data_IF_559622636564
#
_entry.id   IF_559622636564
#
_cell.length_a   1.000
_cell.length_b   1.000
_cell.length_c   1.000
_cell.angle_alpha   90.00
_cell.angle_beta   90.00
_cell.angle_gamma   90.00
#
_symmetry.space_group_name_H-M   'P 1'
#
loop_
_entity.id
_entity.type
_entity.pdbx_description
1 polymer ?
#
# COMPACT_ATOMS: atom_id res chain seq x y z
N UNK A 1 -7.72 14.72 45.17
CA UNK A 1 -7.97 15.99 44.19
C UNK A 1 -8.76 15.00 43.06
N UNK A 2 -10.09 15.11 42.44
CA UNK A 2 -10.87 14.96 42.30
C UNK A 2 -10.39 14.88 40.42
N UNK A 3 -10.15 13.90 39.49
CA UNK A 3 -9.86 13.03 38.33
C UNK A 3 -11.07 13.86 38.06
N UNK A 4 -11.32 14.51 36.58
CA UNK A 4 -12.05 14.81 35.79
C UNK A 4 -12.55 14.12 34.70
N UNK A 5 -13.48 13.44 34.69
CA UNK A 5 -13.99 12.24 34.02
C UNK A 5 -14.52 12.76 32.25
N UNK A 6 -13.78 13.16 31.16
CA UNK A 6 -14.46 13.07 30.04
C UNK A 6 -15.84 13.27 29.71
N UNK A 7 -16.85 13.52 29.64
CA UNK A 7 -18.13 12.79 29.08
C UNK A 7 -18.29 12.79 27.39
N UNK A 8 -18.63 11.91 26.96
CA UNK A 8 -18.71 11.67 25.40
C UNK A 8 -20.21 12.07 25.32
N UNK A 9 -20.64 13.27 24.65
CA UNK A 9 -21.81 13.48 23.85
C UNK A 9 -22.23 12.55 23.01
N UNK A 10 -23.55 11.87 23.14
CA UNK A 10 -23.83 10.76 22.55
C UNK A 10 -25.00 11.54 21.51
N UNK A 11 -25.35 11.74 20.24
CA UNK A 11 -25.66 12.49 18.99
C UNK A 11 -27.00 11.13 19.39
N UNK A 12 -28.54 11.80 19.79
CA UNK A 12 -29.42 11.22 19.47
C UNK A 12 -29.98 11.24 18.35
N UNK A 13 -30.17 9.85 17.76
CA UNK A 13 -30.93 10.01 16.32
C UNK A 13 -30.43 9.12 15.15
N UNK A 14 -30.01 7.58 15.42
CA UNK A 14 -30.24 6.83 14.16
C UNK A 14 -30.50 5.51 15.28
N UNK A 15 -31.83 4.37 14.34
CA UNK A 15 -31.98 3.06 14.59
C UNK A 15 -30.79 2.13 14.66
N UNK A 16 -30.96 1.15 15.24
CA UNK A 16 -29.82 0.63 14.90
C UNK A 16 -30.21 -0.61 13.96
N UNK A 17 -30.21 -0.86 12.87
CA UNK A 17 -29.76 -1.58 11.44
C UNK A 17 -29.87 -2.82 11.97
N UNK A 18 -30.83 -3.85 12.35
CA UNK A 18 -30.49 -5.25 12.65
C UNK A 18 -30.49 -6.26 11.41
N UNK A 19 -28.69 -6.18 11.74
CA UNK A 19 -28.18 -7.21 10.40
C UNK A 19 -28.59 -8.37 11.00
N UNK A 20 -29.44 -9.00 9.90
CA UNK A 20 -30.02 -10.42 10.22
C UNK A 20 -28.46 -11.16 9.92
N UNK A 21 -28.60 -12.26 10.99
CA UNK A 21 -27.03 -13.21 10.96
C UNK A 21 -27.06 -13.60 9.46
N UNK A 22 -26.59 -13.93 9.10
CA UNK A 22 -25.99 -15.15 7.62
C UNK A 22 -25.73 -16.54 8.08
N UNK A 23 -26.36 -17.19 7.76
CA UNK A 23 -26.21 -18.54 8.03
C UNK A 23 -25.17 -18.88 7.05
N UNK A 24 -23.87 -19.29 6.78
CA UNK A 24 -22.71 -20.20 6.50
C UNK A 24 -21.44 -20.46 7.07
N UNK A 25 -21.13 -21.44 6.91
CA UNK A 25 -19.81 -22.02 7.83
C UNK A 25 -18.25 -21.00 7.06
N UNK A 26 -18.83 -19.94 7.88
CA UNK A 26 -16.95 -19.18 7.99
C UNK A 26 -16.39 -18.98 9.59
N UNK A 27 -15.67 -19.74 9.42
CA UNK A 27 -14.79 -20.06 10.60
C UNK A 27 -14.25 -18.53 10.66
N UNK A 28 -14.20 -17.59 10.33
CA UNK A 28 -13.54 -16.65 10.76
C UNK A 28 -13.75 -16.17 12.57
N UNK A 29 -13.18 -16.83 13.65
CA UNK A 29 -13.01 -16.02 14.45
C UNK A 29 -12.61 -14.99 14.76
N UNK A 30 -13.12 -14.22 14.95
CA UNK A 30 -13.24 -12.96 15.34
C UNK A 30 -12.55 -12.68 16.23
N UNK A 31 -11.08 -13.30 16.98
CA UNK A 31 -10.45 -12.86 17.84
C UNK A 31 -10.76 -11.23 18.73
N UNK A 32 -11.63 -11.39 19.42
CA UNK A 32 -12.08 -9.69 20.04
C UNK A 32 -10.04 -9.48 20.00
N UNK A 33 -10.01 -7.84 19.71
CA UNK A 33 -8.93 -7.41 20.07
C UNK A 33 -7.92 -7.44 21.67
N UNK A 34 -7.04 -8.12 21.50
CA UNK A 34 -6.74 -8.41 22.97
C UNK A 34 -5.57 -7.56 23.37
N UNK A 35 -6.04 -6.96 24.72
CA UNK A 35 -5.81 -6.25 25.66
C UNK A 35 -4.61 -6.74 26.35
N UNK A 36 -3.80 -6.04 26.08
CA UNK A 36 -2.35 -6.47 27.14
C UNK A 36 -2.23 -5.17 28.43
N UNK A 37 -2.11 -5.41 29.64
CA UNK A 37 -1.45 -4.15 30.85
C UNK A 37 -0.24 -5.08 31.04
N UNK A 38 0.84 -3.87 30.94
CA UNK A 38 2.31 -4.38 31.37
C UNK A 38 2.14 -4.23 32.84
N UNK A 39 1.11 -4.46 34.17
CA UNK A 39 1.10 -4.24 34.99
C UNK A 39 0.33 -5.88 35.56
N UNK A 40 -0.50 -6.03 34.37
CA UNK A 40 -0.71 -8.03 34.86
C UNK A 40 0.29 -8.70 35.22
N UNK A 41 0.03 -9.52 36.08
CA UNK A 41 1.30 -10.51 36.45
C UNK A 41 1.78 -11.56 35.39
N UNK A 42 0.53 -11.98 34.61
CA UNK A 42 1.01 -12.80 33.39
C UNK A 42 1.15 -12.03 32.14
N UNK A 43 1.71 -10.58 32.30
CA UNK A 43 1.62 -9.99 31.27
C UNK A 43 3.01 -10.36 30.07
N UNK A 44 4.40 -10.96 31.09
CA UNK A 44 5.53 -11.37 29.94
C UNK A 44 5.34 -12.50 29.50
N UNK A 45 4.55 -13.68 29.84
CA UNK A 45 4.16 -14.94 29.48
C UNK A 45 3.31 -14.44 28.08
N UNK A 46 2.22 -13.58 28.15
CA UNK A 46 1.26 -13.58 27.21
C UNK A 46 1.62 -12.71 26.39
N UNK A 47 2.54 -11.74 26.65
CA UNK A 47 3.11 -10.82 25.84
C UNK A 47 4.58 -11.49 24.69
N UNK A 48 4.93 -12.75 25.26
CA UNK A 48 5.77 -13.44 24.52
C UNK A 48 5.33 -14.44 23.61
N UNK A 49 4.11 -15.13 24.14
CA UNK A 49 3.08 -15.64 23.57
C UNK A 49 2.71 -14.87 21.93
N UNK A 50 2.44 -13.98 22.50
CA UNK A 50 1.83 -12.81 21.33
C UNK A 50 2.81 -12.84 20.39
N UNK A 51 4.20 -12.37 20.83
CA UNK A 51 5.01 -12.38 19.99
C UNK A 51 5.22 -13.69 19.18
N UNK A 52 5.09 -14.86 19.89
CA UNK A 52 6.16 -15.97 19.16
C UNK A 52 4.67 -15.96 17.85
N UNK A 53 3.50 -16.12 18.65
CA UNK A 53 2.65 -16.10 17.16
C UNK A 53 2.71 -15.44 16.40
N UNK A 54 3.04 -13.88 15.77
CA UNK A 54 3.24 -13.64 14.92
C UNK A 54 4.54 -13.86 13.90
N UNK A 55 5.37 -14.63 14.67
CA UNK A 55 6.74 -15.38 13.86
C UNK A 55 6.28 -15.95 13.52
N UNK A 56 5.48 -17.30 13.58
CA UNK A 56 5.28 -18.34 12.88
C UNK A 56 4.03 -18.44 11.38
N UNK A 57 3.48 -17.30 12.26
CA UNK A 57 2.47 -16.37 10.61
C UNK A 57 3.49 -16.05 9.51
N UNK A 58 4.41 -15.20 10.03
CA UNK A 58 5.47 -14.56 8.81
C UNK A 58 6.37 -15.63 8.39
N UNK A 59 6.91 -17.05 8.77
CA UNK A 59 7.51 -17.85 7.95
C UNK A 59 6.64 -18.07 7.14
N UNK A 60 6.04 -19.30 7.83
CA UNK A 60 5.02 -19.74 5.73
C UNK A 60 4.73 -18.52 5.40
N UNK A 61 4.36 -17.21 5.68
CA UNK A 61 4.15 -16.37 4.42
C UNK A 61 5.59 -16.10 3.64
N UNK A 62 6.74 -15.72 4.31
CA UNK A 62 8.17 -16.04 3.72
C UNK A 62 8.39 -16.87 3.12
N UNK A 63 8.02 -18.15 3.36
CA UNK A 63 8.24 -19.16 2.59
C UNK A 63 7.79 -19.36 1.10
N UNK A 64 6.42 -19.22 1.54
CA UNK A 64 5.48 -19.08 0.61
C UNK A 64 5.67 -17.84 -0.77
N UNK A 65 6.20 -16.59 -0.20
CA UNK A 65 6.38 -15.29 -1.32
C UNK A 65 7.97 -15.97 -1.73
N UNK A 66 9.12 -16.11 -0.98
CA UNK A 66 10.00 -16.54 -2.13
C UNK A 66 10.19 -18.01 -2.91
N UNK A 67 9.33 -18.77 -2.74
CA UNK A 67 8.48 -19.93 -3.78
C UNK A 67 8.25 -18.75 -5.18
N UNK A 68 7.20 -18.14 -4.94
CA UNK A 68 6.49 -17.03 -5.31
C UNK A 68 7.50 -16.53 -6.86
N UNK A 69 8.61 -15.36 -6.12
CA UNK A 69 9.49 -14.68 -6.33
C UNK A 69 10.61 -15.58 -7.21
N UNK A 70 11.03 -16.92 -6.77
CA UNK A 70 11.91 -17.81 -7.51
C UNK A 70 11.73 -18.35 -8.70
N UNK A 71 10.28 -18.60 -8.60
CA UNK A 71 9.17 -19.31 -10.18
C UNK A 71 9.18 -17.73 -10.69
N UNK A 72 8.93 -16.83 -10.83
CA UNK A 72 8.99 -15.68 -11.42
C UNK A 72 9.86 -15.24 -12.55
N UNK A 73 11.11 -15.14 -11.64
CA UNK A 73 12.66 -15.15 -11.81
C UNK A 73 12.97 -16.32 -12.95
N UNK A 74 12.76 -17.49 -12.78
CA UNK A 74 12.74 -18.51 -13.77
C UNK A 74 11.71 -18.54 -14.74
N UNK A 75 10.85 -18.10 -14.60
CA UNK A 75 9.53 -18.17 -15.86
C UNK A 75 9.22 -17.20 -16.64
N UNK A 76 9.23 -15.78 -15.31
CA UNK A 76 9.34 -14.37 -16.28
C UNK A 76 7.84 -14.91 -16.51
N UNK A 77 6.93 -14.29 -17.48
CA UNK A 77 5.63 -13.51 -17.58
C UNK A 77 4.36 -14.74 -17.28
N UNK A 78 5.22 -16.19 -18.18
CA UNK A 78 4.58 -17.09 -17.62
C UNK A 78 4.19 -17.26 -16.27
N UNK A 79 5.16 -17.59 -15.39
CA UNK A 79 4.80 -17.50 -13.88
C UNK A 79 3.40 -16.76 -13.19
N UNK A 80 4.20 -15.33 -13.68
CA UNK A 80 2.81 -14.06 -13.53
C UNK A 80 1.12 -14.36 -14.00
N UNK A 81 1.12 -14.53 -15.23
CA UNK A 81 0.02 -15.12 -16.02
C UNK A 81 -0.34 -16.05 -14.74
N UNK A 82 0.03 -17.38 -14.60
CA UNK A 82 -0.42 -18.50 -13.53
C UNK A 82 -1.03 -17.95 -12.26
N UNK A 83 -0.14 -17.82 -11.70
CA UNK A 83 -0.14 -16.75 -10.38
C UNK A 83 -1.40 -16.02 -10.47
N UNK A 84 -1.75 -14.99 -11.38
CA UNK A 84 -2.87 -14.35 -11.29
C UNK A 84 -4.13 -15.06 -11.90
N UNK A 85 -3.95 -15.84 -12.18
CA UNK A 85 -4.90 -16.72 -13.32
C UNK A 85 -5.72 -17.71 -11.15
N UNK A 86 -4.56 -18.25 -10.77
CA UNK A 86 -4.71 -19.07 -9.57
C UNK A 86 -5.06 -17.54 -8.74
N UNK A 87 -4.69 -16.23 -8.55
CA UNK A 87 -5.20 -15.91 -6.70
C UNK A 87 -6.03 -14.83 -7.35
N UNK A 88 -6.01 -14.51 -8.46
CA UNK A 88 -6.87 -13.46 -8.81
C UNK A 88 -8.30 -13.34 -9.32
N UNK A 89 -8.19 -14.71 -10.14
CA UNK A 89 -9.28 -15.58 -10.69
C UNK A 89 -9.17 -14.68 -12.16
N UNK A 90 -8.27 -14.24 -12.79
CA UNK A 90 -7.84 -13.09 -14.49
C UNK A 90 -7.30 -14.01 -15.05
N UNK A 91 -7.89 -13.96 -16.35
CA UNK A 91 -6.84 -14.93 -17.47
C UNK A 91 -6.13 -13.24 -17.92
N UNK A 92 -5.29 -13.98 -17.81
CA UNK A 92 -3.98 -12.78 -18.55
C UNK A 92 -3.25 -13.57 -19.76
N UNK A 93 -2.69 -12.63 -20.60
CA UNK A 93 -1.91 -13.01 -21.94
C UNK A 93 -0.76 -11.60 -21.79
N UNK A 94 0.44 -12.25 -21.97
CA UNK A 94 1.47 -11.12 -22.25
C UNK A 94 1.06 -9.40 -22.80
N UNK A 95 0.35 -9.66 -23.56
CA UNK A 95 -0.25 -8.68 -24.61
C UNK A 95 -1.51 -7.71 -23.62
N UNK A 96 -1.99 -8.78 -23.14
CA UNK A 96 -3.70 -7.88 -22.15
C UNK A 96 -2.59 -7.68 -20.31
N UNK A 97 -1.71 -8.16 -20.36
CA UNK A 97 -1.05 -8.14 -19.01
C UNK A 97 -1.01 -6.38 -18.79
N UNK A 98 -0.89 -5.39 -19.66
CA UNK A 98 -0.46 -4.29 -19.18
C UNK A 98 -1.79 -3.43 -19.46
N UNK A 99 -1.94 -2.25 -18.46
CA UNK A 99 -2.67 -1.36 -18.97
C UNK A 99 -2.59 -0.49 -19.77
N UNK A 100 -3.71 -0.06 -20.53
CA UNK A 100 -3.62 0.47 -21.88
C UNK A 100 -4.14 2.40 -21.64
N UNK A 101 -3.01 2.88 -22.23
CA UNK A 101 -3.61 4.11 -21.92
C UNK A 101 -4.68 4.39 -22.49
N UNK A 102 -5.57 3.93 -23.00
CA UNK A 102 -6.97 3.91 -23.49
C UNK A 102 -8.24 3.71 -21.95
N UNK A 103 -7.61 2.69 -21.29
CA UNK A 103 -8.47 2.30 -20.18
C UNK A 103 -7.99 3.66 -18.87
N UNK A 104 -6.77 3.76 -19.06
CA UNK A 104 -6.63 5.09 -18.01
C UNK A 104 -7.24 6.39 -18.76
N UNK A 105 -7.47 6.73 -19.15
CA UNK A 105 -8.33 8.07 -20.00
C UNK A 105 -9.38 7.93 -19.95
N UNK A 106 -10.13 6.44 -19.77
CA UNK A 106 -11.47 6.38 -19.52
C UNK A 106 -11.53 6.35 -18.34
N UNK A 107 -10.75 6.02 -17.39
CA UNK A 107 -10.83 6.00 -16.00
C UNK A 107 -11.08 7.28 -15.68
N UNK A 108 -10.50 8.16 -16.18
CA UNK A 108 -10.27 9.44 -15.69
C UNK A 108 -11.49 10.50 -16.16
N UNK A 109 -12.39 10.58 -17.63
CA UNK A 109 -12.72 11.07 -17.58
C UNK A 109 -14.20 10.18 -17.30
N UNK A 110 -14.46 8.93 -16.75
CA UNK A 110 -15.40 9.00 -15.49
C UNK A 110 -15.55 9.23 -14.12
N UNK A 111 -14.50 9.86 -13.91
CA UNK A 111 -14.30 10.22 -12.41
C UNK A 111 -14.43 11.60 -12.38
N UNK A 112 -15.66 11.62 -11.25
CA UNK A 112 -16.16 13.00 -11.07
C UNK A 112 -14.98 14.18 -11.27
N UNK A 113 -15.79 15.70 -11.50
CA UNK A 113 -14.75 16.11 -11.53
C UNK A 113 -13.73 16.56 -9.93
N UNK A 114 -14.83 16.83 -9.28
CA UNK A 114 -14.38 17.13 -7.70
C UNK A 114 -13.92 16.11 -6.82
N UNK A 115 -13.28 14.76 -7.57
CA UNK A 115 -12.35 14.16 -7.28
C UNK A 115 -11.26 13.71 -7.81
N UNK A 116 -11.41 14.45 -9.17
CA UNK A 116 -9.96 15.09 -9.35
C UNK A 116 -9.45 16.19 -9.32
N UNK A 117 -10.08 16.82 -9.18
CA UNK A 117 -9.96 18.40 -8.07
C UNK A 117 -9.00 17.93 -6.63
N UNK A 118 -9.51 17.23 -6.13
CA UNK A 118 -8.99 16.41 -4.62
C UNK A 118 -7.99 15.45 -4.99
N UNK A 119 -7.64 15.00 -6.26
CA UNK A 119 -6.12 13.97 -6.57
C UNK A 119 -5.56 14.94 -6.81
N UNK A 120 -5.31 16.47 -7.69
CA UNK A 120 -4.80 17.01 -8.18
C UNK A 120 -4.29 17.68 -6.21
N UNK A 121 -5.00 18.28 -5.98
CA UNK A 121 -4.58 18.94 -4.59
C UNK A 121 -3.59 18.10 -3.54
N UNK A 122 -4.51 16.72 -4.17
CA UNK A 122 -2.87 16.09 -2.86
C UNK A 122 -1.73 15.93 -3.51
N UNK A 123 -1.85 15.69 -4.78
CA UNK A 123 -0.46 15.30 -5.57
C UNK A 123 0.25 16.84 -5.18
N UNK A 124 0.38 17.74 -5.65
CA UNK A 124 0.40 19.20 -5.44
C UNK A 124 1.52 19.24 -3.90
N UNK A 125 0.64 18.71 -2.90
CA UNK A 125 0.41 18.54 -1.61
C UNK A 125 1.72 17.93 -1.30
N UNK A 126 1.63 17.12 -1.98
CA UNK A 126 2.84 15.13 -1.54
C UNK A 126 3.81 16.29 -2.55
N UNK A 127 3.59 16.76 -3.45
CA UNK A 127 4.89 17.02 -4.43
C UNK A 127 5.69 17.94 -3.83
N UNK A 128 5.03 19.15 -3.32
CA UNK A 128 5.38 20.32 -2.28
C UNK A 128 6.43 19.99 -1.35
N UNK A 129 5.73 18.73 -0.43
CA UNK A 129 6.45 18.43 1.20
C UNK A 129 7.62 18.08 0.11
N UNK A 130 7.64 17.04 -0.97
CA UNK A 130 9.02 15.84 -1.14
C UNK A 130 9.81 16.67 -1.80
N UNK A 131 9.67 17.75 -2.32
CA UNK A 131 10.48 18.80 -3.10
C UNK A 131 11.73 19.04 -1.97
N UNK A 132 11.02 19.44 -0.93
CA UNK A 132 12.18 19.93 0.39
C UNK A 132 12.61 18.82 0.88
N UNK A 133 12.71 17.55 0.67
CA UNK A 133 13.48 16.40 0.68
C UNK A 133 14.35 16.25 0.52
N UNK A 134 14.43 16.63 -0.83
CA UNK A 134 15.64 16.35 -2.02
C UNK A 134 16.89 16.64 -1.23
N UNK A 135 18.24 15.72 -0.97
CA UNK A 135 18.81 16.12 -0.96
C UNK A 135 19.71 17.10 -1.47
N UNK A 136 21.02 17.60 -1.08
CA UNK A 136 22.14 18.67 -1.97
C UNK A 136 23.37 17.98 -1.91
N UNK A 137 23.67 17.91 -3.33
CA UNK A 137 25.17 17.40 -3.42
C UNK A 137 26.36 18.45 -2.25
N UNK A 138 26.87 18.04 -1.79
CA UNK A 138 27.98 18.80 -0.93
C UNK A 138 29.11 18.68 -0.99
N UNK A 139 30.48 19.26 -1.53
CA UNK A 139 32.00 19.34 -1.71
C UNK A 139 32.80 20.66 -0.57
N UNK A 140 33.61 19.82 0.35
CA UNK A 140 34.21 20.33 1.11
C UNK A 140 35.63 20.14 0.64
N UNK A 141 36.73 20.80 1.01
CA UNK A 141 38.16 20.45 1.68
C UNK A 141 38.64 20.19 2.54
N UNK A 142 38.88 19.73 3.47
CA UNK A 142 39.30 19.00 4.60
C UNK A 142 40.66 20.13 4.98
N UNK A 143 40.84 20.34 6.39
CA UNK A 143 42.00 21.33 7.14
C UNK A 143 43.70 20.37 6.35
N UNK A 144 43.44 19.23 5.87
CA UNK A 144 44.98 18.72 5.10
C UNK A 144 45.14 18.68 3.67
N UNK A 145 43.85 19.20 3.04
CA UNK A 145 43.86 19.78 1.54
C UNK A 145 43.02 18.59 0.78
N UNK A 146 42.27 17.44 1.10
CA UNK A 146 41.67 16.29 1.04
C UNK A 146 40.48 17.07 0.36
N UNK A 147 39.87 16.65 -1.11
CA UNK A 147 38.72 17.15 -1.58
C UNK A 147 37.31 16.16 -1.30
N UNK A 148 36.40 16.21 -0.69
CA UNK A 148 35.04 15.24 -0.11
C UNK A 148 34.21 15.97 -0.60
N UNK A 149 33.23 15.04 -0.51
CA UNK A 149 31.75 15.46 -0.78
C UNK A 149 30.46 14.40 -0.67
N UNK A 150 29.56 14.29 -1.05
CA UNK A 150 28.35 13.58 -1.37
C UNK A 150 27.60 13.94 -2.42
N UNK A 151 27.14 13.01 -3.18
CA UNK A 151 26.63 12.97 -4.59
C UNK A 151 25.48 12.36 -4.60
N UNK A 152 24.28 13.06 -4.52
CA UNK A 152 23.03 12.36 -4.72
C UNK A 152 22.33 12.25 -6.31
N UNK A 153 21.99 10.86 -6.04
CA UNK A 153 21.29 10.33 -7.50
C UNK A 153 20.28 9.37 -7.95
N UNK A 154 19.17 9.59 -8.26
CA UNK A 154 17.91 8.79 -8.20
C UNK A 154 18.44 7.73 -9.00
N UNK A 155 17.86 6.42 -8.19
CA UNK A 155 17.51 5.33 -8.63
C UNK A 155 17.08 5.48 -10.06
N UNK A 156 17.64 4.56 -11.09
CA UNK A 156 17.06 4.18 -12.72
C UNK A 156 15.43 4.04 -12.53
N UNK A 157 15.53 2.81 -12.01
CA UNK A 157 13.50 2.63 -11.97
C UNK A 157 13.20 2.08 -11.08
N UNK A 158 11.79 2.10 -10.64
CA UNK A 158 11.53 1.51 -9.47
C UNK A 158 10.19 0.68 -9.93
N UNK A 159 9.58 -0.14 -9.13
CA UNK A 159 8.08 -0.91 -9.11
C UNK A 159 7.44 -0.25 -7.90
N UNK A 160 6.11 0.48 -8.18
CA UNK A 160 5.01 0.45 -7.23
C UNK A 160 4.26 -0.80 -6.80
N UNK A 161 4.16 -1.08 -6.27
CA UNK A 161 3.10 -1.90 -5.43
C UNK A 161 1.90 -1.16 -4.80
N UNK A 162 0.32 -1.11 -5.59
CA UNK A 162 -0.86 -0.46 -5.02
C UNK A 162 -1.61 -1.69 -4.62
N UNK A 163 -1.89 -1.38 -3.49
CA UNK A 163 -3.03 -2.14 -2.70
C UNK A 163 -4.33 -2.74 -3.60
N UNK A 164 -4.39 -3.38 -3.75
CA UNK A 164 -6.13 -3.80 -4.27
C UNK A 164 -7.18 -4.57 -3.15
N UNK A 165 -8.43 -4.99 -4.02
CA UNK A 165 -8.83 -5.96 -3.19
C UNK A 165 -10.25 -5.40 -2.47
N UNK A 166 -10.71 -5.03 -1.20
CA UNK A 166 -11.86 -4.42 -0.96
C UNK A 166 -12.20 -2.88 -1.05
N UNK A 167 -10.68 -2.72 -0.61
CA UNK A 167 -11.03 -1.04 -0.65
C UNK A 167 -10.40 -0.13 -1.96
N UNK A 168 -10.38 1.04 -2.40
CA UNK A 168 -9.50 1.50 -3.26
C UNK A 168 -8.60 2.33 -2.74
N UNK A 169 -7.24 2.26 -2.92
CA UNK A 169 -6.27 3.17 -2.45
C UNK A 169 -5.60 3.79 -3.82
N UNK A 170 -6.72 5.16 -4.38
CA UNK A 170 -5.73 6.18 -4.84
C UNK A 170 -4.33 6.65 -4.36
N UNK A 171 -4.56 6.66 -3.25
CA UNK A 171 -3.59 7.87 -2.02
C UNK A 171 -2.30 6.85 -2.49
N UNK A 172 -2.28 5.34 -2.53
CA UNK A 172 -1.12 4.65 -2.15
C UNK A 172 -0.39 5.14 -3.53
N UNK A 173 -1.10 5.28 -4.90
CA UNK A 173 -0.51 5.40 -5.86
C UNK A 173 0.37 6.87 -5.95
N UNK A 174 -0.29 7.85 -5.37
CA UNK A 174 0.25 9.45 -5.37
C UNK A 174 1.08 9.03 -4.25
N UNK A 175 1.08 8.74 -3.15
CA UNK A 175 2.25 8.57 -2.32
C UNK A 175 3.34 8.11 -1.99
N UNK A 176 3.27 7.20 -3.27
CA UNK A 176 4.49 6.86 -3.88
C UNK A 176 5.07 7.09 -5.13
N UNK A 177 4.17 7.07 -6.12
CA UNK A 177 4.83 7.69 -7.51
C UNK A 177 5.33 9.11 -7.61
N UNK A 178 4.66 9.94 -6.51
CA UNK A 178 4.86 11.75 -6.46
C UNK A 178 6.11 11.66 -5.94
N UNK A 179 6.87 11.14 -5.05
CA UNK A 179 8.05 11.19 -4.51
C UNK A 179 9.00 10.30 -5.56
N UNK A 180 8.49 8.92 -6.20
CA UNK A 180 9.73 8.79 -7.12
C UNK A 180 9.84 9.95 -8.58
N UNK A 181 8.60 10.73 -8.73
CA UNK A 181 8.96 11.39 -9.62
C UNK A 181 9.53 12.79 -9.28
N UNK A 182 9.98 12.94 -7.99
CA UNK A 182 10.13 14.54 -7.10
C UNK A 182 11.92 14.24 -7.18
N UNK A 183 11.86 12.46 -6.86
CA UNK A 183 13.42 12.41 -6.49
C UNK A 183 14.07 12.24 -8.48
N UNK A 184 13.74 12.05 -8.99
CA UNK A 184 14.02 12.22 -10.98
C UNK A 184 14.20 10.60 -11.20
N UNK A 185 13.02 9.60 -10.57
CA UNK A 185 13.43 8.25 -11.26
C UNK A 185 13.02 8.67 -12.78
N UNK A 186 13.31 8.08 -13.32
CA UNK A 186 13.42 8.28 -14.89
C UNK A 186 12.22 6.73 -15.13
N UNK A 187 11.93 5.55 -14.46
CA UNK A 187 11.02 4.51 -15.03
C UNK A 187 10.21 4.26 -13.81
N UNK A 188 9.21 4.48 -13.97
CA UNK A 188 8.23 3.62 -12.91
C UNK A 188 7.27 2.95 -13.73
N UNK A 189 7.18 1.97 -12.70
CA UNK A 189 6.21 0.58 -13.22
C UNK A 189 5.58 0.29 -11.96
N UNK A 190 4.03 0.38 -12.43
CA UNK A 190 3.31 0.28 -11.34
C UNK A 190 2.18 -0.84 -11.41
N UNK A 191 2.02 -1.71 -10.37
CA UNK A 191 1.76 -2.97 -10.38
C UNK A 191 -0.16 -2.56 -9.35
N UNK A 192 -0.81 -3.55 -9.70
CA UNK A 192 -2.19 -3.48 -8.97
C UNK A 192 -2.81 -4.98 -8.64
N UNK A 193 -3.00 -5.31 -8.05
CA UNK A 193 -4.25 -6.22 -8.05
C UNK A 193 -5.40 -6.37 -8.99
N UNK A 194 -5.88 -7.46 -9.63
CA UNK A 194 -7.40 -6.85 -10.35
C UNK A 194 -8.16 -7.98 -9.61
N UNK A 195 -8.80 -8.36 -9.11
CA UNK A 195 -9.78 -9.64 -8.95
C UNK A 195 -10.98 -9.75 -9.62
N UNK A 196 -11.13 -10.70 -10.68
CA UNK A 196 -11.54 -11.20 -11.60
C UNK A 196 -11.70 -9.37 -12.67
N UNK A 197 -10.99 -8.94 -12.84
CA UNK A 197 -10.47 -8.33 -13.72
C UNK A 197 -11.31 -6.51 -13.50
N UNK A 198 -11.21 -6.76 -12.61
CA UNK A 198 -12.04 -5.46 -12.26
C UNK A 198 -10.56 -4.42 -11.07
N UNK A 199 -11.00 -3.31 -11.99
CA UNK A 199 -10.27 -2.38 -11.79
C UNK A 199 -10.48 -1.35 -11.26
N UNK A 200 -10.22 -0.49 -10.12
CA UNK A 200 -10.85 0.84 -9.71
C UNK A 200 -10.90 1.62 -10.50
N UNK A 201 -11.44 2.72 -10.59
CA UNK A 201 -11.23 3.73 -11.89
C UNK A 201 -10.45 4.69 -11.23
N UNK A 202 -10.34 5.12 -9.67
CA UNK A 202 -9.38 6.00 -9.38
C UNK A 202 -8.38 5.94 -8.71
N UNK A 203 -7.58 4.67 -9.42
CA UNK A 203 -6.46 4.30 -9.24
C UNK A 203 -6.15 4.41 -10.81
N UNK A 204 -6.70 4.33 -11.46
CA UNK A 204 -6.26 4.91 -12.72
C UNK A 204 -6.01 5.90 -13.08
N UNK A 205 -7.41 6.69 -12.89
CA UNK A 205 -6.99 7.98 -12.59
C UNK A 205 -5.50 8.96 -11.82
N UNK A 206 -5.31 8.15 -10.53
CA UNK A 206 -4.41 8.80 -9.92
C UNK A 206 -3.02 8.19 -10.86
N UNK A 207 -2.87 7.11 -11.53
CA UNK A 207 -1.99 7.11 -12.02
C UNK A 207 -1.77 7.71 -13.62
N UNK A 208 -2.02 8.66 -14.08
CA UNK A 208 -2.33 9.66 -15.73
C UNK A 208 -1.89 10.50 -14.72
#
# INVERSE_FOLDING_TARGET
GRGRQAACRTVRGNRPMRIAPRKGPDERTFTLPCRLVSTDPDFETRFVALLGAKREQSADVDAAVRAIVARVREEGDTAVIALTRQFDQLELTAGTMRVTGAEIEAAHAATAPETLDALTLAHDRIAAHHRRQLPKDDRYTDPIGVELGSRWTAIESVGLYVPGGTASYPSSVLMNAVPAKVAGVERIAMVVPAMRGALNPLVLAAAR
#
